data_IF_201286027668
#
_entry.id   IF_201286027668
#
_cell.length_a   1.000
_cell.length_b   1.000
_cell.length_c   1.000
_cell.angle_alpha   90.00
_cell.angle_beta   90.00
_cell.angle_gamma   90.00
#
_symmetry.space_group_name_H-M   'P 1'
#
loop_
_entity.id
_entity.type
_entity.pdbx_description
1 polymer ?
#
# COMPACT_ATOMS: atom_id res chain seq x y z
N UNK A 1 -8.16 15.55 12.35
CA UNK A 1 -7.51 14.27 11.56
C UNK A 1 -8.29 14.22 10.10
N UNK A 2 -7.14 14.18 9.14
CA UNK A 2 -7.45 14.74 7.43
C UNK A 2 -7.94 13.01 6.89
N UNK A 3 -9.40 12.63 6.63
CA UNK A 3 -9.77 11.66 6.21
C UNK A 3 -8.83 11.39 5.04
N UNK A 4 -7.88 10.63 4.89
CA UNK A 4 -6.91 10.16 4.06
C UNK A 4 -8.35 8.65 3.57
N UNK A 5 -8.33 8.94 2.66
CA UNK A 5 -9.25 7.46 1.95
C UNK A 5 -8.45 6.57 1.67
N UNK A 6 -8.41 5.73 2.53
CA UNK A 6 -7.49 4.63 2.19
C UNK A 6 -7.71 3.93 0.69
N UNK A 7 -6.90 4.03 -0.37
CA UNK A 7 -6.87 3.43 -1.90
C UNK A 7 -6.80 2.23 -1.63
N UNK A 8 -7.55 1.74 -2.63
CA UNK A 8 -7.09 0.19 -2.75
C UNK A 8 -6.06 0.00 -3.66
N UNK A 9 -4.96 -0.73 -2.88
CA UNK A 9 -3.51 -1.07 -3.43
C UNK A 9 -3.59 -1.47 -4.93
N UNK A 10 -2.86 -0.74 -5.34
CA UNK A 10 -2.85 -0.93 -6.74
C UNK A 10 -1.63 -1.96 -7.09
N UNK A 11 -1.85 -3.01 -8.15
CA UNK A 11 -0.67 -3.71 -8.47
C UNK A 11 0.17 -3.73 -9.64
N UNK A 12 1.20 -3.62 -9.75
CA UNK A 12 1.83 -2.56 -10.85
C UNK A 12 2.42 -4.09 -11.65
N UNK A 13 2.67 -5.07 -10.54
CA UNK A 13 3.50 -6.59 -11.19
C UNK A 13 3.17 -7.51 -10.09
N UNK A 14 2.71 -8.96 -11.22
CA UNK A 14 2.87 -10.15 -10.47
C UNK A 14 4.11 -11.07 -10.75
N UNK A 15 4.41 -11.64 -10.14
CA UNK A 15 5.62 -12.41 -10.25
C UNK A 15 5.06 -13.52 -10.50
N UNK A 16 6.12 -14.40 -11.54
CA UNK A 16 5.96 -15.76 -12.83
C UNK A 16 5.26 -16.96 -11.18
N UNK A 17 5.28 -17.75 -11.27
CA UNK A 17 4.93 -18.75 -10.90
C UNK A 17 4.52 -18.20 -9.38
N UNK A 18 3.94 -17.38 -9.11
CA UNK A 18 2.99 -16.88 -7.76
C UNK A 18 2.00 -18.01 -8.14
N UNK A 19 1.05 -17.29 -6.65
CA UNK A 19 -0.28 -17.88 -6.26
C UNK A 19 -0.91 -16.89 -6.68
N UNK A 20 -0.65 -15.59 -6.98
CA UNK A 20 -1.66 -14.48 -7.70
C UNK A 20 -1.59 -14.65 -9.13
N UNK A 21 0.14 -15.18 -9.80
CA UNK A 21 0.28 -15.74 -11.32
C UNK A 21 -1.03 -16.70 -11.73
N UNK A 22 -1.18 -17.57 -10.80
CA UNK A 22 -2.04 -19.06 -10.62
C UNK A 22 -3.65 -18.28 -10.47
N UNK A 23 -4.00 -18.06 -9.75
CA UNK A 23 -5.30 -17.18 -9.53
C UNK A 23 -5.53 -16.22 -10.53
N UNK A 24 -4.69 -15.68 -11.20
CA UNK A 24 -5.14 -14.93 -12.57
C UNK A 24 -5.32 -13.17 -11.84
N UNK A 25 -4.77 -12.88 -10.98
CA UNK A 25 -4.15 -11.56 -10.94
C UNK A 25 -3.23 -11.00 -12.17
N UNK A 26 -3.71 -9.34 -12.66
CA UNK A 26 -2.98 -9.02 -13.48
C UNK A 26 -2.36 -7.48 -12.92
N UNK A 27 -1.34 -6.95 -13.60
CA UNK A 27 -0.92 -5.49 -13.47
C UNK A 27 -1.90 -4.16 -13.91
N UNK A 28 -2.32 -3.70 -12.86
CA UNK A 28 -3.35 -2.76 -12.84
C UNK A 28 -4.42 -2.94 -11.98
N UNK A 29 -4.79 -4.61 -11.46
CA UNK A 29 -5.48 -4.98 -10.66
C UNK A 29 -5.38 -4.14 -9.33
N UNK A 30 -6.61 -3.90 -7.92
CA UNK A 30 -6.17 -3.40 -7.37
C UNK A 30 -6.97 -3.94 -5.84
N UNK A 31 -5.98 -4.70 -4.52
CA UNK A 31 -6.65 -5.07 -3.43
C UNK A 31 -7.41 -4.12 -2.84
N UNK A 32 -8.58 -4.50 -2.79
CA UNK A 32 -9.62 -3.33 -1.99
C UNK A 32 -9.09 -3.98 -0.36
N UNK A 33 -9.56 -5.07 -0.47
CA UNK A 33 -9.68 -5.36 1.24
C UNK A 33 -9.43 -7.26 1.00
N UNK A 34 -8.87 -7.17 2.10
CA UNK A 34 -8.21 -8.82 2.64
C UNK A 34 -8.52 -8.62 3.89
N UNK A 35 -9.79 -10.20 4.04
CA UNK A 35 -10.65 -10.65 5.75
C UNK A 35 -11.20 -9.41 5.67
N UNK A 36 -12.29 -8.61 4.65
CA UNK A 36 -12.87 -7.31 5.02
C UNK A 36 -11.96 -6.64 5.72
N UNK A 37 -10.58 -6.01 5.89
CA UNK A 37 -10.02 -5.03 6.13
C UNK A 37 -9.39 -4.29 4.79
N UNK A 38 -9.28 -2.92 5.00
CA UNK A 38 -8.81 -2.43 4.08
C UNK A 38 -7.35 -1.89 4.50
N UNK A 39 -6.47 -2.72 3.80
CA UNK A 39 -4.99 -2.09 4.16
C UNK A 39 -4.23 -0.69 4.03
N UNK A 40 -3.56 -0.46 5.10
CA UNK A 40 -3.08 1.09 4.72
C UNK A 40 -1.90 1.49 3.99
N UNK A 41 -1.30 0.75 4.11
CA UNK A 41 0.11 0.08 3.76
C UNK A 41 0.18 -1.65 3.53
N UNK A 42 2.00 -1.50 3.14
CA UNK A 42 2.40 -2.94 2.86
C UNK A 42 3.05 -3.58 4.56
N UNK A 43 2.52 -2.83 5.26
CA UNK A 43 2.77 -3.72 6.19
C UNK A 43 1.45 -4.37 6.71
N UNK A 44 0.15 -3.54 6.65
CA UNK A 44 -0.81 -4.37 7.07
C UNK A 44 -1.31 -5.24 6.04
N UNK A 45 -0.81 -5.10 4.71
CA UNK A 45 -0.95 -6.20 3.40
C UNK A 45 -0.36 -7.48 4.08
N UNK A 46 1.18 -7.61 4.25
CA UNK A 46 1.97 -8.29 5.13
C UNK A 46 1.48 -9.26 6.27
N UNK A 47 1.14 -8.78 7.23
CA UNK A 47 0.32 -8.74 8.29
C UNK A 47 -0.92 -9.53 7.84
N UNK A 48 -2.36 -8.97 6.96
CA UNK A 48 -2.96 -9.92 6.81
C UNK A 48 -3.05 -10.78 5.97
N UNK A 49 -1.63 -11.19 5.08
CA UNK A 49 -1.77 -12.10 4.30
C UNK A 49 -0.98 -13.56 5.29
N UNK A 50 -0.14 -13.42 6.21
CA UNK A 50 -0.32 -14.09 7.09
C UNK A 50 -1.29 -15.31 7.29
N UNK A 51 -2.34 -15.08 7.44
CA UNK A 51 -3.57 -16.05 7.54
C UNK A 51 -3.46 -17.25 6.21
N UNK A 52 -3.81 -18.36 6.67
CA UNK A 52 -3.88 -19.50 5.64
C UNK A 52 -5.21 -19.20 4.81
N UNK A 53 -6.42 -18.82 4.96
CA UNK A 53 -7.30 -18.77 4.36
C UNK A 53 -7.48 -17.35 3.94
N UNK A 54 -7.96 -16.42 3.24
CA UNK A 54 -7.49 -15.17 2.26
C UNK A 54 -8.85 -14.87 1.81
N UNK A 55 -10.12 -14.15 2.40
CA UNK A 55 -11.04 -13.49 1.39
C UNK A 55 -10.56 -12.19 0.83
N UNK A 56 -9.94 -12.28 -0.72
CA UNK A 56 -9.54 -10.64 -1.17
C UNK A 56 -11.02 -10.01 -1.94
N UNK A 57 -11.10 -8.94 -1.66
CA UNK A 57 -12.11 -7.87 -2.49
C UNK A 57 -11.15 -7.44 -3.42
N UNK A 58 -10.97 -7.01 -4.81
CA UNK A 58 -10.01 -7.10 -5.64
C UNK A 58 -11.01 -6.84 -6.39
N UNK A 59 -10.80 -5.11 -7.43
CA UNK A 59 -11.15 -4.02 -8.13
C UNK A 59 -10.35 -4.47 -9.55
N UNK A 60 -10.80 -4.96 -10.38
CA UNK A 60 -9.93 -5.09 -11.51
C UNK A 60 -9.67 -3.92 -12.69
N UNK A 61 -8.90 -3.69 -13.51
CA UNK A 61 -8.90 -2.68 -14.47
C UNK A 61 -9.67 -2.07 -14.84
N UNK A 62 -11.20 -2.52 -15.04
CA UNK A 62 -12.48 -2.15 -15.80
C UNK A 62 -13.53 -1.47 -15.09
N UNK A 63 -12.51 -1.46 -13.11
CA UNK A 63 -13.73 -0.85 -12.06
C UNK A 63 -14.43 -1.35 -11.43
N UNK A 64 -14.71 -3.01 -12.16
CA UNK A 64 -15.63 -4.33 -11.37
C UNK A 64 -15.19 -4.81 -9.70
N UNK A 65 -15.61 -4.91 -8.66
CA UNK A 65 -15.13 -5.57 -7.90
C UNK A 65 -15.51 -7.38 -7.76
N UNK A 66 -14.16 -8.05 -7.87
CA UNK A 66 -14.61 -9.53 -7.37
C UNK A 66 -14.15 -9.80 -6.04
N UNK A 67 -14.60 -11.10 -5.68
CA UNK A 67 -14.50 -11.84 -4.52
C UNK A 67 -13.57 -12.98 -4.97
N UNK A 68 -12.13 -13.13 -4.45
CA UNK A 68 -11.22 -14.03 -4.28
C UNK A 68 -11.21 -14.63 -3.25
N UNK A 69 -11.49 -16.21 -3.06
CA UNK A 69 -10.72 -17.18 -1.91
C UNK A 69 -9.37 -17.54 -1.99
N UNK A 70 -8.50 -17.84 -1.47
CA UNK A 70 -7.30 -18.14 -1.68
C UNK A 70 -7.04 -18.71 -0.30
N UNK A 71 -6.29 -20.51 -0.38
CA UNK A 71 -5.90 -21.20 0.43
C UNK A 71 -4.55 -21.66 0.45
N UNK A 72 -3.49 -21.16 0.98
CA UNK A 72 -2.31 -21.40 1.38
C UNK A 72 -1.54 -21.50 2.68
N UNK A 73 -0.08 -21.98 2.75
CA UNK A 73 0.92 -21.71 3.86
C UNK A 73 0.93 -20.35 4.30
N UNK A 74 0.68 -20.52 5.65
CA UNK A 74 0.89 -18.95 6.60
C UNK A 74 2.24 -18.29 6.24
N UNK A 75 3.79 -19.07 5.77
CA UNK A 75 4.49 -18.45 5.09
C UNK A 75 4.96 -18.07 3.46
N UNK A 76 3.89 -18.56 2.98
CA UNK A 76 3.73 -18.39 1.12
C UNK A 76 3.20 -16.92 1.04
N UNK A 77 3.96 -15.93 0.10
CA UNK A 77 3.31 -14.72 -0.54
C UNK A 77 2.69 -14.86 -1.70
N UNK A 78 1.84 -13.70 -1.92
CA UNK A 78 1.28 -14.25 -2.87
C UNK A 78 1.39 -13.87 -4.17
N UNK A 79 2.85 -13.24 -4.21
CA UNK A 79 3.63 -12.67 -5.14
C UNK A 79 3.00 -11.48 -6.13
N UNK A 80 2.57 -10.60 -5.20
CA UNK A 80 2.07 -9.04 -5.44
C UNK A 80 2.89 -8.40 -5.09
N UNK A 81 3.72 -7.13 -6.43
CA UNK A 81 4.13 -5.53 -6.13
C UNK A 81 3.14 -4.37 -6.37
N UNK A 82 3.86 -3.67 -5.17
CA UNK A 82 2.28 -2.27 -5.17
C UNK A 82 3.05 -0.98 -6.22
N UNK A 83 2.37 -0.22 -6.38
CA UNK A 83 2.80 1.02 -6.44
C UNK A 83 3.65 1.85 -5.84
N UNK A 84 3.13 1.70 -4.73
CA UNK A 84 3.24 2.84 -3.56
C UNK A 84 3.26 1.47 -2.16
N UNK A 85 4.00 1.74 -1.44
CA UNK A 85 4.24 1.26 0.00
C UNK A 85 3.06 1.69 0.84
N UNK A 86 2.20 3.32 0.78
CA UNK A 86 1.27 3.77 1.99
C UNK A 86 0.11 3.74 0.71
N UNK A 87 -1.27 3.37 0.99
CA UNK A 87 -2.19 3.17 0.29
C UNK A 87 -3.24 3.97 1.06
N UNK A 88 -2.55 4.26 2.06
CA UNK A 88 -3.45 5.99 2.61
C UNK A 88 -2.55 7.14 2.38
N UNK A 89 -1.62 6.82 1.55
CA UNK A 89 -0.92 8.03 1.73
C UNK A 89 0.33 8.45 2.91
N UNK A 90 0.93 9.62 2.60
CA UNK A 90 2.31 9.79 4.11
C UNK A 90 1.66 10.40 4.79
N UNK A 91 1.74 10.02 5.83
CA UNK A 91 1.39 11.06 7.27
C UNK A 91 2.39 12.10 7.24
N UNK A 92 1.70 13.23 7.16
CA UNK A 92 2.70 14.30 7.08
C UNK A 92 2.93 15.43 8.54
N UNK A 93 3.74 15.59 8.69
CA UNK A 93 4.54 16.53 10.01
C UNK A 93 2.74 17.82 9.95
N UNK A 94 2.01 18.37 10.93
CA UNK A 94 1.34 19.32 10.84
C UNK A 94 1.98 20.69 11.55
N UNK A 95 3.29 20.44 12.00
CA UNK A 95 3.32 20.97 13.06
C UNK A 95 4.39 22.25 12.83
N UNK A 96 3.78 23.67 12.91
CA UNK A 96 4.07 24.85 12.19
C UNK A 96 5.94 25.51 12.98
N UNK A 97 5.98 24.66 13.42
CA UNK A 97 7.62 25.27 14.17
C UNK A 97 8.25 26.31 13.20
N UNK A 98 8.81 27.35 14.40
CA UNK A 98 9.51 28.40 13.97
C UNK A 98 11.20 27.85 12.94
N UNK A 99 11.51 26.96 13.38
CA UNK A 99 12.89 26.45 13.11
C UNK A 99 12.60 25.19 12.32
N UNK A 100 11.45 25.20 11.36
CA UNK A 100 11.57 23.89 10.29
C UNK A 100 12.28 24.30 9.04
N UNK A 101 13.15 23.21 8.78
CA UNK A 101 14.01 23.40 7.78
C UNK A 101 13.11 22.95 6.59
N UNK A 102 12.07 22.18 6.52
CA UNK A 102 11.35 22.26 5.03
C UNK A 102 10.21 23.45 4.99
N UNK A 103 9.76 23.99 5.66
CA UNK A 103 9.13 25.56 5.44
C UNK A 103 10.35 26.65 5.30
N UNK A 104 11.61 26.81 5.49
CA UNK A 104 12.45 27.82 5.12
C UNK A 104 13.09 27.41 3.88
N UNK A 105 12.30 26.25 3.22
CA UNK A 105 13.54 26.04 1.77
C UNK A 105 12.85 27.16 0.89
N UNK A 106 14.10 27.16 -0.19
CA UNK A 106 13.34 28.31 -1.04
C UNK A 106 12.57 27.64 -2.07
N UNK A 107 11.66 28.91 -2.71
CA UNK A 107 10.81 28.15 -3.59
C UNK A 107 11.50 27.58 -5.28
N UNK A 108 10.59 26.92 -5.29
CA UNK A 108 11.14 26.35 -7.31
C UNK A 108 12.19 25.25 -7.39
N UNK A 109 11.93 23.91 -5.84
CA UNK A 109 12.63 23.09 -5.42
C UNK A 109 11.79 21.84 -5.82
N UNK A 110 12.12 20.46 -6.40
CA UNK A 110 11.57 19.35 -6.24
C UNK A 110 10.09 19.54 -5.47
N UNK A 111 9.10 18.91 -5.94
CA UNK A 111 7.90 19.33 -4.85
C UNK A 111 7.99 18.40 -3.64
N UNK A 112 8.73 16.97 -3.82
CA UNK A 112 8.99 15.90 -3.08
C UNK A 112 9.58 16.69 -1.74
N UNK A 113 10.26 17.64 -1.79
CA UNK A 113 11.58 18.14 -1.33
C UNK A 113 10.78 19.16 0.22
N UNK A 114 9.52 19.74 -0.40
CA UNK A 114 8.53 20.30 0.71
C UNK A 114 7.55 19.17 1.58
N UNK A 115 8.16 18.02 1.44
CA UNK A 115 6.86 17.59 2.24
C UNK A 115 7.75 17.03 3.14
N UNK A 116 6.80 17.34 4.85
CA UNK A 116 7.26 17.27 6.10
C UNK A 116 6.96 15.38 6.43
N UNK A 117 7.51 14.49 6.11
CA UNK A 117 7.71 13.20 6.56
C UNK A 117 7.49 13.07 8.08
N UNK A 118 6.17 12.49 8.55
CA UNK A 118 6.46 12.09 9.96
C UNK A 118 5.79 11.01 10.01
N UNK A 119 6.38 9.91 8.88
CA UNK A 119 5.79 8.81 8.81
C UNK A 119 6.66 7.37 9.26
N UNK A 120 6.40 7.02 10.22
CA UNK A 120 6.96 6.08 11.08
C UNK A 120 7.12 5.01 10.26
N UNK A 121 6.20 4.30 9.29
CA UNK A 121 6.18 3.13 8.53
C UNK A 121 7.00 3.33 7.28
N UNK A 122 7.58 4.25 6.59
CA UNK A 122 8.68 3.95 5.76
C UNK A 122 9.71 3.92 6.28
N UNK A 123 10.42 4.46 7.45
CA UNK A 123 11.80 3.86 8.41
C UNK A 123 11.47 2.22 8.48
N UNK A 124 10.27 1.58 8.91
CA UNK A 124 10.20 0.61 8.95
C UNK A 124 10.44 -0.48 7.55
N UNK A 125 9.67 0.08 6.36
CA UNK A 125 9.88 -0.58 5.25
C UNK A 125 10.94 -0.55 4.56
N UNK A 126 11.84 0.75 4.27
CA UNK A 126 13.38 1.30 3.42
C UNK A 126 14.24 0.51 4.43
N UNK A 127 14.27 1.10 5.76
CA UNK A 127 15.29 0.83 6.83
C UNK A 127 16.00 2.51 6.84
N UNK A 128 16.60 2.84 8.01
CA UNK A 128 16.74 4.44 7.96
C UNK A 128 18.48 3.96 8.71
#
# INVERSE_FOLDING_TARGET
MSQTSIRPALITKVLPDSIAAEVGFEAGDAIVAINGIHPRDLIDYKFLCADELLELEVLDATGKIHSVEIEKDYDDELGLEFETALFDGLIQCNNRCPFCFIDQQPPGKRQSLYLKDDDYRLSFLYGS
#
